data_IF_817830318532
#
_entry.id   IF_817830318532
#
_cell.length_a   1.000
_cell.length_b   1.000
_cell.length_c   1.000
_cell.angle_alpha   90.00
_cell.angle_beta   90.00
_cell.angle_gamma   90.00
#
_symmetry.space_group_name_H-M   'P 1'
#
loop_
_entity.id
_entity.type
_entity.pdbx_description
1 polymer ?
#
# COMPACT_ATOMS: atom_id res chain seq x y z
N UNK A 1 16.16 15.40 -7.48
CA UNK A 1 15.24 15.10 -6.86
C UNK A 1 14.12 14.56 -7.02
N UNK A 2 13.13 13.65 -6.63
CA UNK A 2 12.01 13.54 -7.57
C UNK A 2 10.99 14.56 -7.04
N UNK A 3 10.43 15.33 -7.27
CA UNK A 3 9.67 16.19 -7.43
C UNK A 3 8.30 15.96 -6.65
N UNK A 4 8.03 14.56 -7.11
CA UNK A 4 6.53 13.96 -6.52
C UNK A 4 6.45 13.46 -4.82
N UNK A 5 7.68 13.61 -4.63
CA UNK A 5 8.11 12.83 -2.92
C UNK A 5 9.08 13.93 -2.39
N UNK A 6 8.76 14.89 -2.90
CA UNK A 6 9.32 16.59 -2.23
C UNK A 6 9.03 16.28 -0.55
N UNK A 7 7.47 16.49 -0.77
CA UNK A 7 6.84 16.52 0.54
C UNK A 7 6.91 15.62 1.46
N UNK A 8 7.18 14.45 1.14
CA UNK A 8 6.81 13.27 2.04
C UNK A 8 8.35 12.96 2.40
N UNK A 9 8.96 13.54 2.18
CA UNK A 9 10.39 13.20 2.06
C UNK A 9 10.88 14.09 3.48
N UNK A 10 9.82 14.82 4.16
CA UNK A 10 10.14 15.69 5.48
C UNK A 10 9.36 14.49 6.43
N UNK A 11 8.63 13.73 5.88
CA UNK A 11 7.58 13.02 6.69
C UNK A 11 8.74 11.52 7.15
N UNK A 12 9.34 11.18 6.05
CA UNK A 12 10.00 10.29 6.34
C UNK A 12 11.60 9.97 6.40
N UNK A 13 11.04 10.24 7.90
CA UNK A 13 12.57 10.47 9.24
C UNK A 13 12.76 8.76 9.40
N UNK A 14 13.52 8.91 10.21
CA UNK A 14 14.29 7.76 10.53
C UNK A 14 13.20 7.49 12.06
N UNK A 15 13.00 8.26 13.13
CA UNK A 15 12.05 8.55 13.76
C UNK A 15 10.27 7.60 13.59
N UNK A 16 10.34 8.33 12.53
CA UNK A 16 8.67 7.80 12.33
C UNK A 16 9.26 6.47 11.74
N UNK A 17 10.35 5.92 11.06
CA UNK A 17 10.62 4.34 10.55
C UNK A 17 11.02 3.57 12.21
N UNK A 18 11.01 4.31 12.91
CA UNK A 18 10.97 3.50 14.30
C UNK A 18 9.64 3.65 14.98
N UNK A 19 8.89 4.54 15.10
CA UNK A 19 7.95 4.29 15.63
C UNK A 19 6.76 3.55 15.28
N UNK A 20 6.74 3.55 13.39
CA UNK A 20 5.68 2.60 12.78
C UNK A 20 6.26 0.71 12.78
N UNK A 21 7.75 0.91 13.55
CA UNK A 21 8.42 -0.70 13.92
C UNK A 21 8.07 -1.21 14.59
N UNK A 22 7.83 -0.28 16.27
CA UNK A 22 7.71 -0.25 17.31
C UNK A 22 6.13 -0.65 17.43
N UNK A 23 5.49 -0.20 16.56
CA UNK A 23 3.74 -0.22 16.75
C UNK A 23 3.50 -1.47 16.65
N UNK A 24 4.16 -2.63 15.83
CA UNK A 24 3.99 -3.79 15.25
C UNK A 24 3.32 -4.65 16.41
N UNK A 25 4.12 -4.34 17.82
CA UNK A 25 4.08 -5.03 18.90
C UNK A 25 2.62 -4.80 19.44
N UNK A 26 1.87 -3.98 18.37
CA UNK A 26 0.45 -3.49 19.26
C UNK A 26 -0.81 -4.15 18.52
N UNK A 27 0.23 -4.73 17.12
CA UNK A 27 -1.04 -5.23 15.86
C UNK A 27 -2.33 -6.37 16.45
N UNK A 28 -1.68 -6.88 17.54
CA UNK A 28 -2.51 -8.06 17.65
C UNK A 28 -3.40 -7.52 19.03
N UNK A 29 -2.39 -6.84 19.81
CA UNK A 29 -3.08 -6.77 21.66
C UNK A 29 -3.97 -5.44 21.30
N UNK A 30 -3.70 -4.19 20.36
CA UNK A 30 -4.44 -3.29 20.52
C UNK A 30 -4.36 -2.18 18.90
N UNK A 31 -5.17 -3.21 18.09
CA UNK A 31 -5.21 -2.94 16.77
C UNK A 31 -5.52 -1.74 16.35
N UNK A 32 -6.34 -1.06 17.83
CA UNK A 32 -6.97 0.46 17.79
C UNK A 32 -6.07 1.33 17.63
N UNK A 33 -4.57 1.31 18.26
CA UNK A 33 -3.42 2.30 18.56
C UNK A 33 -2.39 1.69 16.96
N UNK A 34 -2.19 0.34 16.65
CA UNK A 34 -1.45 0.13 15.31
C UNK A 34 -1.95 0.29 14.11
N UNK A 35 -3.02 0.32 13.93
CA UNK A 35 -4.36 0.73 12.90
C UNK A 35 -4.13 2.39 12.90
N UNK A 36 -4.34 2.80 13.70
CA UNK A 36 -4.89 3.85 13.97
C UNK A 36 -3.66 5.26 12.87
N UNK A 37 -2.33 4.71 13.74
CA UNK A 37 -1.14 5.30 13.76
C UNK A 37 -0.49 4.89 12.11
N UNK A 38 -0.91 4.01 11.47
CA UNK A 38 -0.93 3.43 10.43
C UNK A 38 -1.94 4.11 9.37
N UNK A 39 -3.09 4.66 9.75
CA UNK A 39 -4.08 5.21 8.81
C UNK A 39 -3.20 6.68 8.80
N UNK A 40 -3.02 6.90 10.05
CA UNK A 40 -2.48 8.71 9.94
C UNK A 40 -1.39 8.60 8.85
N UNK A 41 -0.77 7.95 9.00
CA UNK A 41 0.85 7.98 8.30
C UNK A 41 0.57 7.31 6.71
N UNK A 42 -0.11 6.44 6.74
CA UNK A 42 -0.89 6.34 4.91
C UNK A 42 -1.58 7.61 4.53
N UNK A 43 -2.85 8.51 5.47
CA UNK A 43 -2.92 9.75 5.04
C UNK A 43 -2.07 11.09 4.29
N UNK A 44 -1.17 10.83 5.81
CA UNK A 44 0.31 11.89 5.67
C UNK A 44 0.73 11.30 4.17
N UNK A 45 1.14 9.70 4.05
CA UNK A 45 1.83 9.63 2.77
C UNK A 45 0.80 10.31 1.35
N UNK A 46 -0.09 10.17 1.39
CA UNK A 46 -0.95 9.96 0.02
C UNK A 46 -1.01 11.61 -0.07
N UNK A 47 -1.51 12.13 0.92
CA UNK A 47 -1.66 13.90 0.99
C UNK A 47 0.08 14.60 -0.11
N UNK A 48 1.13 13.70 1.07
CA UNK A 48 2.28 14.58 0.39
C UNK A 48 2.78 13.90 -1.19
N UNK A 49 2.28 12.70 -1.14
CA UNK A 49 2.41 12.57 -2.73
C UNK A 49 1.60 13.36 -3.76
N UNK A 50 0.40 13.17 -3.30
CA UNK A 50 -0.90 13.82 -4.56
C UNK A 50 -0.39 15.41 -4.64
N UNK A 51 0.11 15.85 -3.39
CA UNK A 51 0.68 17.46 -3.55
C UNK A 51 2.01 17.48 -4.90
N UNK A 52 3.10 16.47 -4.18
CA UNK A 52 3.74 16.42 -4.97
C UNK A 52 3.72 16.48 -6.55
N UNK A 53 2.88 14.66 -6.93
CA UNK A 53 2.39 15.16 -8.21
C UNK A 53 1.48 16.44 -8.93
N UNK A 54 0.87 16.71 -8.36
CA UNK A 54 -0.17 18.05 -8.62
C UNK A 54 0.60 19.19 -9.15
N UNK A 55 2.25 19.25 -8.35
CA UNK A 55 3.27 19.87 -8.99
C UNK A 55 3.89 20.05 -10.50
N UNK A 56 3.32 18.58 -11.01
CA UNK A 56 4.35 18.07 -12.05
C UNK A 56 3.04 18.58 -13.06
N UNK A 57 2.25 18.78 -12.90
CA UNK A 57 0.80 19.10 -14.02
C UNK A 57 0.76 20.49 -14.33
N UNK A 58 -0.41 21.00 -15.07
CA UNK A 58 -0.46 22.15 -15.40
C UNK A 58 -1.38 22.51 -14.44
N UNK A 59 -1.92 21.82 -13.48
CA UNK A 59 -2.77 21.78 -12.17
C UNK A 59 -2.52 23.25 -11.63
N UNK A 60 -3.44 24.55 -11.30
CA UNK A 60 -3.10 25.75 -10.55
C UNK A 60 -3.14 25.14 -8.88
N UNK A 61 -1.94 24.95 -8.17
CA UNK A 61 -1.53 24.73 -6.37
C UNK A 61 -2.91 25.35 -6.03
N UNK A 62 -3.72 24.27 -5.38
CA UNK A 62 -5.12 24.77 -4.20
C UNK A 62 -4.09 26.08 -3.54
N UNK A 63 -4.55 27.30 -3.45
CA UNK A 63 -4.11 27.68 -2.57
C UNK A 63 -3.52 27.24 -1.36
N UNK A 64 -2.77 28.09 -0.44
CA UNK A 64 -2.33 27.19 0.95
C UNK A 64 -3.49 27.74 1.67
N UNK A 65 -4.46 27.34 1.65
CA UNK A 65 -5.73 27.34 2.67
C UNK A 65 -5.70 26.09 3.43
N UNK A 66 -5.94 26.34 4.80
CA UNK A 66 -5.72 25.33 6.07
C UNK A 66 -6.59 23.57 5.53
N UNK A 67 -6.90 23.88 4.43
CA UNK A 67 -7.63 22.73 4.07
C UNK A 67 -6.94 21.14 3.52
N UNK A 68 -6.60 19.88 3.73
CA UNK A 68 -6.33 19.29 3.67
C UNK A 68 -6.25 18.84 1.75
N UNK A 69 -5.21 18.35 1.12
CA UNK A 69 -4.77 18.51 -0.65
C UNK A 69 -5.80 17.40 -0.93
N UNK A 70 -6.18 16.06 0.56
CA UNK A 70 -7.74 15.38 0.38
C UNK A 70 -8.83 15.38 0.15
N UNK A 71 -9.12 16.82 0.69
CA UNK A 71 -10.66 17.73 0.78
C UNK A 71 -11.28 17.37 -0.81
N UNK A 72 -12.46 16.48 -0.66
CA UNK A 72 -12.90 16.54 -1.59
C UNK A 72 -12.73 15.55 -2.83
N UNK A 73 -11.30 14.93 -2.80
CA UNK A 73 -10.93 13.90 -3.84
C UNK A 73 -11.56 12.51 -3.19
N UNK A 74 -11.91 11.90 -4.31
CA UNK A 74 -12.62 10.53 -4.15
C UNK A 74 -11.24 9.27 -4.21
N UNK A 75 -11.38 8.46 -3.61
CA UNK A 75 -10.35 7.61 -2.78
C UNK A 75 -11.05 6.23 -3.03
N UNK A 76 -10.37 5.23 -3.76
CA UNK A 76 -10.59 3.63 -3.36
C UNK A 76 -9.49 3.22 -2.61
N UNK A 77 -9.69 2.57 -1.47
CA UNK A 77 -8.78 1.67 -0.76
C UNK A 77 -9.10 -0.15 -1.42
N UNK A 78 -8.45 -0.67 -1.91
CA UNK A 78 -8.22 -1.81 -2.65
C UNK A 78 -7.34 -2.63 -1.57
N UNK A 79 -8.74 -3.84 -0.68
CA UNK A 79 -8.06 -4.63 0.38
C UNK A 79 -8.06 -3.60 1.78
N UNK A 80 -9.05 -2.55 2.22
CA UNK A 80 -9.00 -1.52 3.19
C UNK A 80 -9.62 -2.02 4.26
N UNK A 81 -9.80 -3.59 4.87
CA UNK A 81 -9.98 -3.91 5.77
C UNK A 81 -10.97 -3.50 6.81
N UNK A 82 -10.90 -3.62 8.27
CA UNK A 82 -11.42 -3.15 9.14
C UNK A 82 -11.76 -1.99 9.12
N UNK A 83 -11.53 -1.09 7.98
CA UNK A 83 -11.98 0.33 8.37
C UNK A 83 -11.36 1.42 8.94
N UNK A 84 -10.42 1.36 9.79
CA UNK A 84 -9.80 2.28 10.28
C UNK A 84 -9.13 3.23 9.49
N UNK A 85 -8.63 3.10 7.95
CA UNK A 85 -8.18 3.65 7.11
C UNK A 85 -9.30 5.08 6.76
N UNK A 86 -10.78 4.67 6.64
CA UNK A 86 -11.79 5.24 6.25
C UNK A 86 -12.14 6.39 7.04
N UNK A 87 -11.81 6.33 8.29
CA UNK A 87 -11.88 7.05 9.49
C UNK A 87 -10.95 7.89 9.15
N UNK A 88 -9.79 7.83 9.01
CA UNK A 88 -9.00 9.02 8.89
C UNK A 88 -9.00 9.60 7.34
N UNK A 89 -9.01 8.52 6.73
CA UNK A 89 -9.63 9.63 5.35
C UNK A 89 -10.14 10.36 5.21
N UNK A 90 -11.88 10.34 6.03
CA UNK A 90 -12.72 10.96 6.06
C UNK A 90 -12.75 12.24 6.67
N UNK A 91 -11.88 12.25 7.99
CA UNK A 91 -11.31 12.95 8.58
C UNK A 91 -10.67 14.02 7.95
N UNK A 92 -9.82 13.56 6.98
CA UNK A 92 -8.83 14.92 5.69
C UNK A 92 -9.95 14.95 4.70
N UNK A 93 -11.09 14.99 4.85
CA UNK A 93 -12.32 15.47 4.00
C UNK A 93 -12.22 14.96 2.62
N UNK A 94 -11.81 13.53 2.68
CA UNK A 94 -11.72 12.45 1.00
C UNK A 94 -13.10 12.04 0.82
N UNK A 95 -13.53 11.81 -0.13
CA UNK A 95 -14.77 11.08 -0.38
C UNK A 95 -14.17 9.42 -0.64
N UNK A 96 -13.95 9.08 0.59
CA UNK A 96 -13.44 7.57 1.20
C UNK A 96 -14.14 6.28 0.64
N UNK A 97 -14.12 5.65 -0.52
CA UNK A 97 -14.63 4.44 -0.47
C UNK A 97 -13.47 3.10 -0.53
N UNK A 98 -13.80 1.80 -0.37
CA UNK A 98 -13.28 0.92 0.00
C UNK A 98 -13.88 -0.55 -0.37
N UNK A 99 -12.86 -1.43 -1.41
CA UNK A 99 -13.22 -2.37 -1.55
C UNK A 99 -12.30 -3.65 -1.06
N UNK A 100 -13.00 -4.39 0.23
CA UNK A 100 -12.74 -6.01 0.68
C UNK A 100 -13.37 -7.28 0.22
N UNK A 101 -12.88 -8.63 -0.28
CA UNK A 101 -13.54 -9.47 -0.21
C UNK A 101 -13.96 -10.46 0.71
N UNK A 102 -13.47 -10.09 2.21
CA UNK A 102 -13.30 -10.62 3.14
C UNK A 102 -14.69 -10.11 4.45
N UNK A 103 -15.73 -10.38 4.27
CA UNK A 103 -16.86 -10.08 5.17
C UNK A 103 -16.06 -9.88 6.64
N UNK A 104 -15.35 -11.06 6.83
CA UNK A 104 -15.07 -11.30 9.17
C UNK A 104 -14.03 -10.45 8.89
N UNK A 105 -13.01 -9.51 7.96
CA UNK A 105 -11.99 -9.07 8.06
C UNK A 105 -12.68 -7.19 7.78
N UNK A 106 -13.67 -6.75 6.80
CA UNK A 106 -14.43 -5.72 7.09
C UNK A 106 -15.34 -5.50 8.47
N UNK A 107 -15.66 -6.46 9.13
CA UNK A 107 -16.45 -6.44 10.39
C UNK A 107 -15.75 -6.31 11.88
N UNK A 108 -14.47 -6.82 11.15
CA UNK A 108 -13.35 -7.27 12.71
C UNK A 108 -13.16 -6.03 13.15
N UNK A 109 -13.04 -4.81 13.27
CA UNK A 109 -13.30 -3.52 13.81
C UNK A 109 -14.61 -3.30 14.52
N UNK A 110 -16.16 -3.79 14.26
CA UNK A 110 -17.02 -3.34 14.67
C UNK A 110 -16.97 -1.54 13.66
N UNK A 111 -16.39 -1.19 12.83
CA UNK A 111 -16.32 -0.14 11.69
C UNK A 111 -17.15 -0.31 10.86
N UNK A 112 -18.34 0.74 10.90
CA UNK A 112 -19.50 0.81 9.73
C UNK A 112 -19.02 1.89 8.60
N UNK A 113 -18.33 1.71 7.65
CA UNK A 113 -18.29 2.39 6.73
C UNK A 113 -19.10 2.11 5.58
N UNK A 114 -20.18 3.56 5.15
CA UNK A 114 -21.28 3.44 3.74
C UNK A 114 -20.91 3.24 2.49
N UNK A 115 -19.55 3.81 2.27
CA UNK A 115 -18.75 3.06 0.78
C UNK A 115 -18.00 1.88 1.03
N UNK A 116 -18.14 0.80 2.04
CA UNK A 116 -17.53 0.19 1.91
C UNK A 116 -18.41 -0.92 0.67
N UNK A 117 -17.57 -1.59 0.15
CA UNK A 117 -17.93 -2.27 -0.94
C UNK A 117 -17.49 -3.98 -0.85
N UNK A 118 -17.71 -4.80 -1.02
CA UNK A 118 -17.89 -5.94 -0.63
C UNK A 118 -17.54 -6.48 -2.14
N UNK A 119 -16.07 -7.06 -2.82
CA UNK A 119 -15.81 -7.21 -3.96
C UNK A 119 -14.29 -7.78 -3.84
N UNK A 120 -13.62 -8.20 -5.32
CA UNK A 120 -12.45 -8.64 -5.77
C UNK A 120 -11.57 -7.49 -6.63
N UNK A 121 -10.31 -6.92 -5.78
CA UNK A 121 -9.62 -6.43 -6.34
C UNK A 121 -8.97 -7.09 -7.52
N UNK A 122 -9.05 -8.32 -8.24
CA UNK A 122 -9.11 -8.42 -9.51
C UNK A 122 -9.96 -8.51 -10.43
N UNK A 123 -11.27 -7.89 -9.74
CA UNK A 123 -12.27 -7.15 -10.80
C UNK A 123 -12.83 -6.15 -10.00
N UNK A 124 -12.37 -5.19 -9.97
CA UNK A 124 -13.17 -3.86 -8.83
C UNK A 124 -14.49 -3.89 -9.80
N UNK A 125 -15.43 -3.80 -8.61
CA UNK A 125 -17.09 -3.09 -9.09
C UNK A 125 -17.34 -1.91 -9.06
N UNK A 126 -16.03 -1.35 -9.75
CA UNK A 126 -16.71 0.20 -10.46
C UNK A 126 -16.32 0.57 -11.67
N UNK A 127 -17.15 1.90 -12.12
CA UNK A 127 -16.78 2.27 -13.57
C UNK A 127 -15.26 2.52 -13.81
N UNK A 128 -14.90 2.16 -14.75
CA UNK A 128 -13.64 2.80 -14.95
C UNK A 128 -13.27 4.27 -15.05
N UNK A 129 -12.67 4.96 -14.73
CA UNK A 129 -12.55 6.54 -14.40
C UNK A 129 -12.98 7.40 -13.30
N UNK A 130 -13.80 6.49 -12.26
CA UNK A 130 -14.53 7.10 -11.27
C UNK A 130 -13.69 7.38 -9.86
N UNK A 131 -11.84 7.34 -9.74
CA UNK A 131 -11.52 7.67 -8.36
C UNK A 131 -10.37 8.62 -8.85
N UNK A 132 -10.03 9.85 -8.22
CA UNK A 132 -9.28 10.72 -8.54
C UNK A 132 -7.86 9.85 -7.86
N UNK A 133 -7.57 9.25 -6.79
CA UNK A 133 -7.20 8.43 -5.73
C UNK A 133 -7.32 6.59 -6.03
N UNK A 134 -6.29 5.78 -6.52
CA UNK A 134 -6.38 4.41 -5.83
C UNK A 134 -5.03 4.07 -5.19
N UNK A 135 -5.31 3.30 -4.32
CA UNK A 135 -4.30 3.09 -3.63
C UNK A 135 -4.82 1.43 -2.73
N UNK A 136 -3.47 0.79 -2.46
CA UNK A 136 -3.55 -0.70 -1.81
C UNK A 136 -2.30 -0.38 -0.99
N UNK A 137 -2.67 -1.17 0.29
CA UNK A 137 -1.06 -1.19 1.25
C UNK A 137 -1.20 -2.84 1.78
N UNK A 138 -0.36 -3.39 1.61
CA UNK A 138 -0.30 -4.74 2.03
C UNK A 138 -1.34 -5.59 1.46
N UNK A 139 -1.37 -5.97 0.57
CA UNK A 139 -2.64 -6.53 0.12
C UNK A 139 -2.03 -7.74 -1.33
N UNK A 140 -1.23 -6.87 -1.92
CA UNK A 140 -0.60 -7.76 -3.24
C UNK A 140 0.41 -9.22 -2.94
N UNK A 141 0.85 -8.79 -1.68
CA UNK A 141 1.15 -10.18 -1.70
C UNK A 141 -0.01 -11.63 -0.82
N UNK A 142 -1.06 -11.07 -0.58
CA UNK A 142 -2.07 -11.77 -0.42
C UNK A 142 -3.13 -12.14 -1.60
N UNK A 143 -2.71 -11.82 -3.02
CA UNK A 143 -3.33 -12.04 -3.88
C UNK A 143 -2.41 -12.84 -5.25
N UNK A 144 -3.08 -13.80 -5.63
CA UNK A 144 -2.36 -14.52 -6.51
C UNK A 144 -1.83 -14.09 -8.21
N UNK A 145 -2.68 -12.99 -8.10
CA UNK A 145 -2.65 -12.09 -9.59
C UNK A 145 -2.38 -10.65 -8.54
N UNK A 146 -1.37 -10.26 -8.36
CA UNK A 146 -1.18 -8.71 -8.18
C UNK A 146 -1.05 -7.47 -9.14
N UNK A 147 -0.34 -8.40 -10.21
CA UNK A 147 -0.34 -7.03 -11.19
C UNK A 147 -1.95 -6.92 -12.32
N UNK A 148 -2.80 -7.90 -11.78
CA UNK A 148 -4.46 -7.82 -12.48
C UNK A 148 -4.98 -6.97 -11.75
N UNK A 149 -4.69 -6.98 -9.99
CA UNK A 149 -5.23 -6.23 -8.81
C UNK A 149 -4.56 -4.73 -9.22
N UNK A 150 -3.14 -4.47 -10.15
CA UNK A 150 -2.81 -3.49 -10.28
C UNK A 150 -3.40 -2.43 -11.93
N UNK A 151 -3.29 -3.50 -12.68
CA UNK A 151 -4.66 -2.62 -13.73
C UNK A 151 -5.71 -2.45 -13.72
N UNK A 152 -6.87 -3.07 -12.73
CA UNK A 152 -7.78 -2.92 -12.04
C UNK A 152 -7.51 -1.35 -11.59
N UNK A 153 -6.83 -1.27 -10.70
CA UNK A 153 -6.65 -0.08 -9.81
C UNK A 153 -6.55 1.00 -10.82
N UNK A 154 -5.58 1.21 -11.89
CA UNK A 154 -5.20 1.92 -12.78
C UNK A 154 -6.82 2.00 -14.10
N UNK A 155 -7.33 0.97 -14.05
CA UNK A 155 -8.60 1.20 -15.35
C UNK A 155 -9.76 1.72 -14.23
N UNK A 156 -9.90 1.61 -12.74
CA UNK A 156 -10.73 2.38 -12.05
C UNK A 156 -10.79 4.25 -11.68
N UNK A 157 -8.74 4.41 -11.85
CA UNK A 157 -8.57 5.44 -11.85
C UNK A 157 -8.59 6.32 -12.84
N UNK A 158 -9.45 7.71 -12.75
CA UNK A 158 -9.27 8.85 -13.50
C UNK A 158 -8.12 9.40 -14.90
N UNK A 159 -7.82 9.35 -15.68
CA UNK A 159 -6.51 9.95 -16.43
C UNK A 159 -6.50 11.30 -15.40
N UNK A 160 -4.90 11.31 -15.89
CA UNK A 160 -4.37 12.28 -14.36
C UNK A 160 -4.65 11.94 -13.17
N UNK A 161 -5.16 10.92 -13.07
CA UNK A 161 -4.75 10.67 -11.41
C UNK A 161 -4.10 9.27 -10.53
N UNK A 162 -4.23 9.19 -9.64
CA UNK A 162 -2.97 8.32 -8.88
C UNK A 162 -3.01 7.22 -8.24
N UNK A 163 -2.56 6.62 -9.08
CA UNK A 163 -2.61 5.06 -8.72
C UNK A 163 -1.46 4.60 -7.27
N UNK A 164 -1.37 4.40 -5.92
CA UNK A 164 -0.54 3.91 -5.06
C UNK A 164 -0.64 2.68 -4.69
N UNK A 165 0.46 1.73 -5.54
CA UNK A 165 0.63 0.16 -5.03
C UNK A 165 2.16 0.34 -3.70
N UNK A 166 1.79 -0.51 -3.00
CA UNK A 166 2.65 -0.57 -1.85
C UNK A 166 2.54 -2.17 -1.30
N UNK A 167 2.87 -2.97 -0.96
CA UNK A 167 3.12 -4.21 -0.31
C UNK A 167 4.40 -4.60 -0.09
N UNK A 168 4.66 -5.70 0.84
CA UNK A 168 5.26 -6.48 1.27
C UNK A 168 5.95 -7.32 0.33
N UNK A 169 7.50 -7.09 0.16
CA UNK A 169 8.18 -7.85 -0.26
C UNK A 169 8.76 -8.78 0.52
N UNK A 170 8.76 -10.18 -0.83
CA UNK A 170 8.85 -11.54 -0.16
C UNK A 170 10.22 -11.77 0.65
N UNK A 171 11.31 -11.10 -0.12
CA UNK A 171 12.46 -11.91 0.36
C UNK A 171 13.09 -10.46 1.17
N UNK A 172 12.09 -9.87 1.51
CA UNK A 172 12.23 -8.37 2.23
C UNK A 172 12.19 -8.99 4.46
N UNK A 173 12.68 -8.23 4.82
CA UNK A 173 12.63 -8.86 6.55
C UNK A 173 10.98 -9.39 7.16
N UNK A 174 10.38 -8.64 6.25
CA UNK A 174 8.51 -9.02 7.20
C UNK A 174 7.97 -9.98 5.47
N UNK A 175 8.59 -10.71 4.97
CA UNK A 175 8.12 -11.35 3.54
C UNK A 175 7.59 -12.60 4.12
N UNK A 176 8.12 -13.04 5.29
CA UNK A 176 7.43 -14.44 6.11
C UNK A 176 6.44 -14.03 6.68
N UNK A 177 5.93 -12.76 7.12
CA UNK A 177 4.14 -12.70 8.02
C UNK A 177 4.94 -12.92 9.50
N UNK A 178 4.23 -13.76 9.88
CA UNK A 178 3.62 -14.12 11.25
C UNK A 178 4.74 -15.72 11.83
N UNK A 179 5.21 -16.36 10.43
CA UNK A 179 5.89 -17.09 9.79
C UNK A 179 7.63 -17.13 10.90
N UNK A 180 8.04 -15.62 10.52
CA UNK A 180 9.14 -15.10 11.29
C UNK A 180 9.97 -14.39 10.47
N UNK A 181 11.18 -13.99 11.07
CA UNK A 181 12.32 -13.38 10.14
C UNK A 181 12.84 -13.51 9.24
N UNK A 182 13.48 -14.84 9.31
CA UNK A 182 14.58 -15.73 8.19
C UNK A 182 13.89 -17.11 7.72
N UNK A 183 12.88 -17.42 7.99
CA UNK A 183 12.10 -18.83 7.56
C UNK A 183 12.32 -18.31 6.42
N UNK A 184 10.71 -17.66 5.77
CA UNK A 184 10.59 -17.91 4.69
C UNK A 184 11.43 -16.91 3.59
N UNK A 185 12.99 -17.23 4.14
CA UNK A 185 14.15 -16.92 3.36
C UNK A 185 14.65 -18.69 2.70
N UNK A 186 14.50 -19.65 3.73
CA UNK A 186 14.18 -21.17 3.19
C UNK A 186 13.36 -21.56 2.07
N UNK A 187 11.99 -20.70 2.55
CA UNK A 187 10.66 -21.38 1.47
C UNK A 187 9.64 -21.09 1.99
N UNK A 188 8.62 -20.97 1.95
CA UNK A 188 7.38 -20.20 1.87
C UNK A 188 7.00 -21.89 2.93
N UNK A 189 6.76 -23.28 2.03
CA UNK A 189 6.29 -24.17 2.30
C UNK A 189 7.57 -24.65 3.54
N UNK A 190 8.32 -24.33 3.90
CA UNK A 190 9.05 -24.43 5.07
C UNK A 190 9.10 -23.74 6.06
N UNK A 191 8.86 -22.53 5.74
CA UNK A 191 8.04 -21.47 6.77
C UNK A 191 7.29 -22.01 7.37
N UNK A 192 5.97 -22.20 6.88
CA UNK A 192 4.53 -23.14 7.69
C UNK A 192 4.70 -24.12 8.22
N UNK A 193 5.59 -25.24 7.95
CA UNK A 193 5.56 -26.04 8.42
C UNK A 193 6.16 -26.01 9.72
N UNK A 194 7.14 -24.82 10.15
CA UNK A 194 7.73 -24.97 10.86
C UNK A 194 6.87 -24.32 12.18
N UNK A 195 6.15 -23.15 11.28
CA UNK A 195 5.67 -22.16 12.35
C UNK A 195 4.53 -23.33 12.90
N UNK A 196 3.79 -24.51 12.12
CA UNK A 196 2.97 -24.88 12.46
C UNK A 196 3.39 -26.42 13.85
N UNK A 197 4.59 -26.60 13.68
CA UNK A 197 5.43 -27.51 14.01
C UNK A 197 5.71 -26.67 15.95
N UNK A 198 5.66 -25.57 15.60
CA UNK A 198 6.18 -24.54 16.74
C UNK A 198 4.83 -23.77 17.89
N UNK A 199 4.10 -23.67 16.83
CA UNK A 199 2.38 -22.98 17.60
C UNK A 199 1.25 -24.04 17.79
N UNK A 200 1.81 -25.11 17.00
CA UNK A 200 0.78 -26.34 17.39
C UNK A 200 -0.49 -25.94 16.28
N UNK A 201 -0.59 -24.68 15.36
CA UNK A 201 -1.67 -24.22 14.89
C UNK A 201 -0.94 -23.91 13.02
N UNK A 202 -2.16 -23.82 12.04
CA UNK A 202 -1.16 -23.25 10.65
C UNK A 202 -1.29 -21.61 11.33
N UNK A 203 0.07 -21.16 10.23
CA UNK A 203 0.00 -19.49 9.79
C UNK A 203 -1.88 -18.83 9.36
N UNK A 204 -1.98 -18.01 9.78
CA UNK A 204 -3.25 -16.71 9.28
C UNK A 204 -2.71 -17.06 7.78
N UNK A 205 -1.85 -16.80 7.56
CA UNK A 205 -0.94 -16.46 5.88
C UNK A 205 -0.52 -17.63 5.49
N UNK A 206 -0.91 -18.64 4.04
CA UNK A 206 -0.82 -19.80 4.04
C UNK A 206 -0.12 -19.41 2.80
N UNK A 207 1.39 -20.13 2.72
CA UNK A 207 1.70 -20.30 1.09
C UNK A 207 1.26 -20.20 0.28
N UNK A 208 1.14 -20.15 -0.62
CA UNK A 208 0.42 -20.40 -2.14
C UNK A 208 -1.13 -20.42 -2.02
N UNK A 209 -1.78 -20.45 -0.67
CA UNK A 209 -3.08 -20.10 -0.57
C UNK A 209 -3.55 -18.35 -0.75
N UNK A 210 -2.92 -18.27 0.38
CA UNK A 210 -3.42 -16.36 0.88
C UNK A 210 -1.68 -15.64 1.48
N UNK A 211 -0.76 -16.23 0.70
CA UNK A 211 0.61 -15.57 1.06
C UNK A 211 1.26 -15.76 -0.64
N UNK A 212 1.59 -15.25 -1.21
CA UNK A 212 2.76 -15.39 -2.52
C UNK A 212 3.84 -14.59 -2.65
N UNK A 213 4.74 -15.15 -3.41
CA UNK A 213 5.69 -14.04 -3.84
C UNK A 213 5.71 -13.26 -4.30
N UNK A 214 5.91 -11.77 -4.08
CA UNK A 214 6.15 -10.30 -4.94
C UNK A 214 7.51 -10.12 -4.83
N UNK A 215 7.79 -9.61 -5.74
CA UNK A 215 9.30 -9.12 -5.39
C UNK A 215 9.30 -7.96 -6.10
N UNK A 216 10.22 -7.11 -5.46
CA UNK A 216 10.15 -5.83 -5.57
C UNK A 216 10.78 -5.56 -7.23
N UNK A 217 11.65 -6.18 -7.84
CA UNK A 217 11.97 -6.71 -9.53
C UNK A 217 10.53 -6.90 -10.18
N UNK A 218 9.49 -7.85 -9.74
CA UNK A 218 7.90 -7.42 -10.59
C UNK A 218 7.45 -6.34 -10.73
N UNK A 219 7.54 -5.49 -9.03
CA UNK A 219 6.73 -4.67 -9.10
C UNK A 219 7.29 -3.28 -10.17
N UNK A 220 8.27 -3.71 -10.16
CA UNK A 220 9.41 -2.34 -11.14
C UNK A 220 9.17 -2.80 -12.71
N UNK A 221 8.97 -3.93 -12.63
CA UNK A 221 8.55 -4.61 -14.26
C UNK A 221 7.26 -4.03 -14.96
N UNK A 222 6.21 -4.49 -13.74
CA UNK A 222 5.09 -4.58 -14.10
C UNK A 222 5.15 -2.88 -14.36
N UNK A 223 5.33 -1.88 -13.55
CA UNK A 223 5.87 -0.03 -13.77
C UNK A 223 6.19 0.15 -14.92
N UNK A 224 7.03 -0.63 -15.41
CA UNK A 224 8.12 0.17 -16.57
C UNK A 224 6.59 -0.78 -17.76
N UNK A 225 6.35 -1.21 -18.06
CA UNK A 225 5.63 -2.18 -19.04
C UNK A 225 3.95 -1.00 -18.97
N UNK A 226 3.65 -0.96 -17.67
CA UNK A 226 2.73 -0.01 -18.15
C UNK A 226 3.11 1.72 -18.49
N UNK A 227 4.44 1.81 -18.76
CA UNK A 227 5.36 3.06 -18.88
C UNK A 227 5.10 2.90 -20.63
N UNK A 228 5.67 1.95 -20.61
CA UNK A 228 5.85 0.98 -22.09
C UNK A 228 4.85 1.05 -23.68
N UNK A 229 3.73 1.02 -22.29
CA UNK A 229 2.77 0.89 -23.42
C UNK A 229 1.68 1.97 -23.10
N UNK A 230 1.88 2.96 -22.55
CA UNK A 230 0.99 4.46 -22.18
C UNK A 230 -0.03 4.34 -21.35
N UNK A 231 0.01 3.33 -20.56
CA UNK A 231 -1.14 3.04 -20.03
C UNK A 231 -0.87 4.37 -18.32
N UNK A 232 0.45 4.49 -17.96
CA UNK A 232 0.78 5.18 -17.25
C UNK A 232 2.05 5.80 -17.16
N UNK A 233 2.22 6.75 -16.44
CA UNK A 233 3.89 7.42 -15.93
C UNK A 233 4.05 6.79 -14.58
N UNK A 234 5.14 6.23 -14.43
CA UNK A 234 6.04 5.99 -13.52
C UNK A 234 7.05 7.36 -12.15
N UNK A 235 6.00 7.92 -12.04
CA UNK A 235 6.01 9.27 -10.79
C UNK A 235 7.19 8.75 -9.82
N UNK A 236 7.03 7.71 -8.98
CA UNK A 236 7.92 7.76 -7.95
C UNK A 236 8.23 5.66 -7.62
N UNK A 237 9.30 5.42 -7.01
CA UNK A 237 9.21 4.04 -6.66
C UNK A 237 10.45 4.04 -5.30
N UNK A 238 9.80 3.80 -3.95
CA UNK A 238 10.64 3.70 -2.66
C UNK A 238 10.04 2.74 -1.77
N UNK A 239 10.53 2.81 -1.16
CA UNK A 239 10.72 1.55 0.50
C UNK A 239 9.68 2.71 1.42
N UNK A 240 8.75 2.08 1.55
CA UNK A 240 7.95 2.65 2.81
C UNK A 240 7.96 3.19 4.05
N UNK A 241 8.53 1.94 4.40
CA UNK A 241 9.39 2.37 6.34
C UNK A 241 10.45 2.56 6.32
N UNK A 242 11.39 3.25 5.21
CA UNK A 242 12.53 3.50 5.31
C UNK A 242 12.85 4.80 5.10
N UNK A 243 13.78 5.81 5.84
CA UNK A 243 13.84 7.13 6.12
C UNK A 243 14.62 7.83 4.80
N UNK A 244 13.81 8.66 4.14
CA UNK A 244 14.17 9.21 2.78
C UNK A 244 15.78 9.30 2.17
N UNK A 245 16.34 9.03 2.68
CA UNK A 245 18.41 8.83 2.68
C UNK A 245 18.41 7.51 2.18
N UNK A 246 17.26 6.21 2.25
CA UNK A 246 17.66 4.90 2.21
C UNK A 246 17.02 4.44 0.75
N UNK A 247 16.16 5.31 0.43
CA UNK A 247 15.29 5.15 -0.77
C UNK A 247 15.95 4.74 -1.94
N UNK A 248 17.70 5.15 -2.01
CA UNK A 248 18.42 4.86 -3.55
C UNK A 248 18.81 3.19 -2.99
N UNK A 249 18.11 2.41 -2.26
CA UNK A 249 18.37 1.11 -2.22
C UNK A 249 17.41 0.34 -3.24
N UNK A 250 16.43 0.63 -3.63
CA UNK A 250 15.45 0.44 -4.63
C UNK A 250 15.92 0.22 -6.14
N UNK A 251 17.14 1.12 -6.55
CA UNK A 251 17.81 1.33 -7.36
C UNK A 251 18.68 0.05 -7.59
N UNK A 252 19.26 -0.78 -6.66
CA UNK A 252 20.51 -2.27 -6.51
C UNK A 252 19.41 -3.38 -6.38
N UNK A 253 19.70 -4.14 -7.56
CA UNK A 253 18.89 -5.47 -7.44
C UNK A 253 18.76 -6.42 -6.11
N UNK A 254 19.81 -6.39 -5.17
CA UNK A 254 19.90 -7.57 -4.04
C UNK A 254 19.28 -6.28 -2.54
N UNK A 255 19.48 -5.44 -2.94
CA UNK A 255 19.35 -4.09 -1.68
C UNK A 255 17.55 -4.21 -1.67
N UNK A 256 16.73 -4.12 -2.91
CA UNK A 256 15.57 -4.09 -3.02
C UNK A 256 14.69 -4.97 -2.60
N UNK A 257 15.82 -6.42 -3.41
CA UNK A 257 14.67 -7.34 -2.37
C UNK A 257 14.83 -7.53 -0.92
N UNK A 258 15.80 -7.68 0.03
CA UNK A 258 16.62 -8.22 0.83
C UNK A 258 16.43 -7.44 2.32
N UNK A 259 16.51 -5.68 1.45
CA UNK A 259 16.44 -4.61 2.93
C UNK A 259 15.19 -3.88 2.41
N UNK A 260 14.53 -4.07 1.60
CA UNK A 260 13.27 -3.24 1.73
C UNK A 260 12.07 -3.96 2.06
N UNK A 261 11.17 -3.95 3.10
CA UNK A 261 10.37 -4.59 3.91
C UNK A 261 8.74 -4.33 3.17
N UNK A 262 8.78 -3.20 2.59
CA UNK A 262 7.59 -2.96 1.68
C UNK A 262 8.06 -1.93 0.68
N UNK A 263 7.60 -2.18 -0.79
CA UNK A 263 7.66 -1.36 -1.62
C UNK A 263 6.27 -0.20 -2.46
N UNK A 264 6.88 0.89 -2.31
CA UNK A 264 5.46 1.58 -2.96
C UNK A 264 6.15 2.36 -4.81
N UNK A 265 4.72 1.81 -5.59
CA UNK A 265 4.25 2.65 -6.60
C UNK A 265 3.59 3.80 -6.65
N UNK A 266 4.55 4.72 -7.55
CA UNK A 266 3.28 5.45 -7.98
C UNK A 266 3.32 6.10 -9.22
N UNK A 267 2.05 5.34 -9.53
CA UNK A 267 1.39 6.15 -11.34
C UNK A 267 0.48 6.99 -11.04
N UNK A 268 1.02 7.73 -12.37
CA UNK A 268 -0.40 8.55 -12.81
C UNK A 268 -0.62 7.58 -14.02
N UNK A 269 -2.35 7.89 -14.20
CA UNK A 269 -2.62 7.25 -15.02
C UNK A 269 -3.04 8.10 -16.63
N UNK A 270 -2.66 7.56 -17.24
CA UNK A 270 -2.52 8.71 -19.06
C UNK A 270 -3.99 8.33 -19.45
#
# INVERSE_FOLDING_TARGET
MNPTLRFFRRRATLRRSFGLLTDFKYEQSRPDIFYGHLAEDTVGLIEDVYRGASFLGDATPASPTSASALSGTRILDVGGGPGYFGIAFNEAGADYYTCEPDVGEMAAAGIKLQSSVRGSGLDLPFASNAFDITYSSNVAEHVPEPWRMADEMLRVTKPGGIVIYSYTVWLGPFGGHETGLWQHYVGGEFAARRYKKVHGKEPKNRWGESLFNVSAADGLRYARCAVDSGDAELLAAFPRYHPWWAWWMVRFPLLREFAVSNLVLVLRKR
#
